data_IF_509323393983
#
_entry.id   IF_509323393983
#
_cell.length_a   1.000
_cell.length_b   1.000
_cell.length_c   1.000
_cell.angle_alpha   90.00
_cell.angle_beta   90.00
_cell.angle_gamma   90.00
#
_symmetry.space_group_name_H-M   'P 1'
#
loop_
_entity.id
_entity.type
_entity.pdbx_description
1 polymer ?
#
# COMPACT_ATOMS: atom_id res chain seq x y z
N UNK A 1 -9.65 -10.25 1.58
CA UNK A 1 -10.88 -9.62 1.01
C UNK A 1 -10.33 -8.13 1.14
N UNK A 2 -10.32 -7.63 2.07
CA UNK A 2 -9.93 -6.16 3.08
C UNK A 2 -9.42 -5.02 2.14
N UNK A 3 -8.26 -5.35 1.48
CA UNK A 3 -7.40 -4.52 0.88
C UNK A 3 -8.90 -4.07 -0.98
N UNK A 4 -9.14 -4.65 -1.17
CA UNK A 4 -9.92 -4.82 -2.73
C UNK A 4 -11.47 -4.16 -2.27
N UNK A 5 -11.52 -3.51 -1.00
CA UNK A 5 -12.72 -3.46 -0.40
C UNK A 5 -14.16 -4.65 -0.76
N UNK A 6 -13.97 -5.77 -0.77
CA UNK A 6 -14.93 -6.43 -1.03
C UNK A 6 -15.61 -7.05 0.15
N UNK A 7 -16.76 -7.76 -0.34
CA UNK A 7 -17.69 -8.07 1.20
C UNK A 7 -17.69 -9.51 0.65
N UNK A 8 -17.60 -9.84 -0.17
CA UNK A 8 -18.19 -11.28 -0.42
C UNK A 8 -16.88 -12.18 -1.53
N UNK A 9 -16.62 -13.46 -0.97
CA UNK A 9 -15.39 -13.80 -2.10
C UNK A 9 -15.69 -14.62 -2.58
N UNK A 10 -17.19 -14.44 -3.29
CA UNK A 10 -17.75 -15.25 -4.57
C UNK A 10 -17.20 -13.78 -5.69
N UNK A 11 -17.01 -12.87 -5.16
CA UNK A 11 -16.71 -11.12 -5.95
C UNK A 11 -15.77 -11.96 -6.81
N UNK A 12 -14.37 -11.97 -6.00
CA UNK A 12 -13.34 -12.11 -6.26
C UNK A 12 -13.19 -13.18 -7.43
N UNK A 13 -13.79 -14.66 -6.27
CA UNK A 13 -13.36 -15.75 -7.36
C UNK A 13 -14.10 -15.69 -8.59
N UNK A 14 -15.10 -15.24 -8.65
CA UNK A 14 -15.93 -14.96 -9.92
C UNK A 14 -14.61 -13.88 -10.76
N UNK A 15 -14.01 -12.93 -10.93
CA UNK A 15 -13.29 -11.98 -11.24
C UNK A 15 -12.18 -13.13 -11.70
N UNK A 16 -11.68 -13.76 -10.47
CA UNK A 16 -10.63 -15.08 -10.90
C UNK A 16 -10.74 -15.86 -12.08
N UNK A 17 -11.84 -16.01 -11.84
CA UNK A 17 -12.78 -17.38 -13.33
C UNK A 17 -12.91 -16.45 -14.74
N UNK A 18 -12.53 -15.17 -15.13
CA UNK A 18 -12.89 -14.07 -16.03
C UNK A 18 -14.16 -14.44 -15.92
N UNK A 19 -15.39 -14.30 -15.15
CA UNK A 19 -16.86 -13.28 -14.93
C UNK A 19 -16.40 -12.17 -14.11
N UNK A 20 -16.13 -11.38 -14.77
CA UNK A 20 -16.12 -9.71 -14.58
C UNK A 20 -17.16 -9.10 -14.54
N UNK A 21 -17.91 -8.41 -14.07
CA UNK A 21 -18.77 -7.25 -14.51
C UNK A 21 -18.41 -5.66 -13.70
N UNK A 22 -19.05 -4.77 -13.91
CA UNK A 22 -18.37 -3.33 -13.44
C UNK A 22 -17.46 -3.37 -12.21
N UNK A 23 -16.52 -3.02 -12.11
CA UNK A 23 -15.54 -2.41 -11.05
C UNK A 23 -16.38 -1.62 -10.55
N UNK A 24 -16.51 -1.59 -8.84
CA UNK A 24 -16.83 -0.51 -7.94
C UNK A 24 -15.79 0.26 -8.32
N UNK A 25 -15.97 1.53 -8.16
CA UNK A 25 -15.39 3.12 -7.86
C UNK A 25 -13.97 2.51 -6.95
N UNK A 26 -15.13 2.14 -5.65
CA UNK A 26 -13.80 1.81 -4.13
C UNK A 26 -12.95 1.38 -5.01
N UNK A 27 -13.12 -0.17 -5.41
CA UNK A 27 -12.31 -0.99 -5.12
C UNK A 27 -11.31 -0.70 -6.10
N UNK A 28 -11.49 0.02 -7.50
CA UNK A 28 -10.84 1.36 -8.57
C UNK A 28 -9.71 1.55 -7.67
N UNK A 29 -10.23 2.40 -7.02
CA UNK A 29 -9.55 3.45 -6.17
C UNK A 29 -8.21 3.03 -5.66
N UNK A 30 -9.02 1.73 -4.59
CA UNK A 30 -8.23 0.97 -3.68
C UNK A 30 -6.56 0.16 -4.42
N UNK A 31 -7.15 -0.35 -5.57
CA UNK A 31 -6.59 -1.01 -7.26
C UNK A 31 -5.33 0.20 -7.15
N UNK A 32 -5.29 1.47 -7.82
CA UNK A 32 -4.76 2.11 -7.70
C UNK A 32 -3.79 2.42 -6.62
N UNK A 33 -4.41 3.42 -5.26
CA UNK A 33 -3.02 3.46 -4.37
C UNK A 33 -2.05 1.97 -4.05
N UNK A 34 -2.71 0.92 -4.14
CA UNK A 34 -1.46 -0.38 -4.16
C UNK A 34 -1.22 -0.67 -5.21
N UNK A 35 -1.25 -0.42 -6.68
CA UNK A 35 -0.30 -0.32 -7.62
C UNK A 35 0.62 0.60 -7.30
N UNK A 36 0.51 1.89 -6.94
CA UNK A 36 1.41 3.15 -6.82
C UNK A 36 2.66 2.56 -5.62
N UNK A 37 1.63 2.11 -4.60
CA UNK A 37 2.90 1.37 -3.39
C UNK A 37 3.52 0.35 -4.01
N UNK A 38 3.45 -0.46 -4.93
CA UNK A 38 3.75 -1.57 -5.41
C UNK A 38 4.79 -0.96 -6.47
N UNK A 39 4.78 -0.21 -7.43
CA UNK A 39 5.50 0.91 -7.89
C UNK A 39 6.86 1.37 -7.22
N UNK A 40 6.90 2.32 -6.30
CA UNK A 40 7.21 3.11 -5.22
C UNK A 40 8.56 2.10 -4.81
N UNK A 41 8.04 0.69 -4.07
CA UNK A 41 8.61 0.02 -3.82
C UNK A 41 9.74 -0.43 -3.92
N UNK A 42 9.39 -0.89 -5.70
CA UNK A 42 10.52 -1.42 -6.60
C UNK A 42 11.31 -0.03 -6.84
N UNK A 43 10.57 1.46 -7.21
CA UNK A 43 12.15 2.24 -7.53
C UNK A 43 13.04 2.56 -6.75
N UNK A 44 12.88 2.14 -5.63
CA UNK A 44 13.60 2.58 -4.38
C UNK A 44 14.66 1.20 -4.69
N UNK A 45 14.72 0.39 -5.01
CA UNK A 45 15.69 -1.05 -5.60
C UNK A 45 15.90 -1.84 -4.37
N UNK A 46 14.79 -1.81 -3.60
CA UNK A 46 15.45 -2.55 -2.04
C UNK A 46 14.74 -3.64 -2.60
N UNK A 47 15.47 -4.50 -2.09
CA UNK A 47 15.37 -6.39 -2.53
C UNK A 47 13.81 -6.79 -1.99
N UNK A 48 13.28 -7.70 -2.55
CA UNK A 48 12.29 -8.21 -2.19
C UNK A 48 12.10 -8.57 -0.56
N UNK A 49 13.30 -9.12 0.07
CA UNK A 49 12.79 -9.01 1.37
C UNK A 49 12.76 -8.25 2.08
N UNK A 50 13.86 -6.76 1.72
CA UNK A 50 13.26 -5.76 2.52
C UNK A 50 12.60 -4.99 2.37
N UNK A 51 11.48 -5.31 0.82
CA UNK A 51 10.22 -4.87 1.30
C UNK A 51 9.47 -5.59 2.17
N UNK A 52 9.35 -6.92 2.12
CA UNK A 52 8.54 -7.67 2.95
C UNK A 52 8.45 -7.61 4.64
N UNK A 53 10.16 -7.26 4.70
CA UNK A 53 10.66 -6.75 6.33
C UNK A 53 9.98 -5.68 6.60
N UNK A 54 9.55 -4.23 5.57
CA UNK A 54 9.26 -3.09 5.76
C UNK A 54 7.91 -2.99 5.93
N UNK A 55 7.10 -4.03 5.39
CA UNK A 55 5.22 -3.99 5.02
C UNK A 55 5.10 -4.83 6.41
N UNK A 56 5.84 -5.63 6.64
CA UNK A 56 4.91 -6.45 7.95
C UNK A 56 5.81 -6.53 9.19
N UNK A 57 6.94 -5.34 9.41
CA UNK A 57 7.66 -5.42 10.56
C UNK A 57 8.02 -4.22 10.82
N UNK A 58 7.81 -3.41 10.07
CA UNK A 58 8.76 -1.76 10.60
C UNK A 58 7.20 -1.05 10.68
N UNK A 59 7.51 -0.80 12.02
CA UNK A 59 6.36 0.68 12.29
C UNK A 59 6.12 1.85 11.13
N UNK A 60 5.22 2.66 10.64
CA UNK A 60 5.01 3.46 10.07
C UNK A 60 5.90 4.71 10.89
N UNK A 61 6.38 5.70 10.36
CA UNK A 61 6.87 6.79 11.43
C UNK A 61 6.98 6.56 12.79
N UNK A 62 7.32 5.99 13.44
CA UNK A 62 7.23 5.07 15.11
C UNK A 62 6.07 5.30 15.46
N UNK A 63 4.71 4.85 14.60
CA UNK A 63 3.91 4.71 15.23
C UNK A 63 3.57 3.65 15.77
N UNK A 64 1.90 2.27 15.85
CA UNK A 64 2.23 1.27 16.47
C UNK A 64 2.00 0.24 15.29
N UNK A 65 1.47 0.73 14.19
CA UNK A 65 1.18 -0.32 13.41
C UNK A 65 2.17 -0.38 11.71
N UNK A 66 2.29 -1.48 11.18
CA UNK A 66 3.34 -1.79 10.31
C UNK A 66 2.48 -1.69 8.79
N UNK A 67 2.44 -1.06 7.93
CA UNK A 67 2.08 -0.41 6.88
C UNK A 67 1.05 -1.73 6.42
N UNK A 68 0.99 -3.03 6.42
CA UNK A 68 0.20 -3.86 6.18
C UNK A 68 -1.05 -3.93 6.96
N UNK A 69 0.09 -3.86 8.53
CA UNK A 69 -1.82 -3.79 9.68
C UNK A 69 -2.67 -2.80 9.23
N UNK A 70 -1.96 -1.53 8.75
CA UNK A 70 -2.72 -0.15 8.77
C UNK A 70 -3.45 0.09 7.01
N UNK A 71 -3.52 -0.98 6.49
CA UNK A 71 -4.09 -0.73 4.77
C UNK A 71 -5.18 -1.64 5.24
N UNK A 72 -4.97 -2.94 6.21
CA UNK A 72 -5.51 -3.48 6.62
C UNK A 72 -7.06 -3.76 7.35
N UNK A 73 -6.78 -2.28 7.98
CA UNK A 73 -8.02 -1.83 8.83
C UNK A 73 -9.35 -1.56 8.04
N UNK A 74 -9.25 -1.37 6.76
CA UNK A 74 -10.27 -1.89 5.67
C UNK A 74 -10.87 -0.60 5.17
N UNK A 75 -10.65 0.69 5.14
CA UNK A 75 -10.49 1.91 4.72
C UNK A 75 -9.70 2.18 3.40
N UNK A 76 -10.35 2.80 2.58
CA UNK A 76 -9.41 3.33 1.37
C UNK A 76 -8.42 4.51 1.82
N UNK A 77 -8.79 4.82 2.93
CA UNK A 77 -7.81 6.04 3.84
C UNK A 77 -6.60 5.70 3.95
N UNK A 78 -6.79 4.44 4.97
CA UNK A 78 -5.53 3.53 5.67
C UNK A 78 -4.38 3.30 4.41
N UNK A 79 -4.97 2.45 3.26
CA UNK A 79 -4.19 2.30 2.09
C UNK A 79 -3.69 3.67 1.41
N UNK A 80 -4.39 4.86 0.98
CA UNK A 80 -3.77 5.98 1.13
C UNK A 80 -2.92 6.63 2.00
N UNK A 81 -2.91 6.68 3.14
CA UNK A 81 -1.68 7.05 4.06
C UNK A 81 -0.67 6.75 4.00
N UNK A 82 -0.94 5.55 3.87
CA UNK A 82 0.52 4.56 3.46
C UNK A 82 1.08 5.06 2.00
N UNK A 83 0.18 4.88 0.96
CA UNK A 83 1.12 5.51 -0.38
C UNK A 83 1.65 7.16 0.01
N UNK A 84 0.91 7.63 0.84
CA UNK A 84 1.25 9.36 1.29
C UNK A 84 2.77 9.28 1.93
N UNK A 85 2.85 8.22 2.76
CA UNK A 85 4.37 8.28 3.52
C UNK A 85 5.09 7.74 2.82
N UNK A 86 5.50 6.61 1.88
CA UNK A 86 6.12 6.51 0.52
C UNK A 86 6.47 7.96 -0.22
N UNK A 87 5.58 8.79 -0.68
CA UNK A 87 5.63 10.07 -1.57
C UNK A 87 6.37 10.74 -0.56
N UNK A 88 5.91 11.44 0.47
CA UNK A 88 6.67 12.01 1.23
C UNK A 88 8.29 11.61 1.70
N UNK A 89 8.51 10.43 1.94
CA UNK A 89 10.12 10.04 2.56
C UNK A 89 10.89 10.08 1.03
N UNK A 90 10.33 9.39 -0.25
CA UNK A 90 10.99 10.35 -1.38
C UNK A 90 11.27 11.51 -1.60
N UNK A 91 10.44 12.50 -1.32
CA UNK A 91 10.33 14.17 -1.16
C UNK A 91 11.45 14.69 -0.31
N UNK A 92 11.68 13.75 0.26
CA UNK A 92 12.78 14.97 1.14
C UNK A 92 13.74 14.91 0.70
N UNK A 93 14.53 16.19 0.52
CA UNK A 93 15.92 16.62 0.31
C UNK A 93 16.19 16.34 1.39
N UNK A 94 17.59 15.52 0.98
CA UNK A 94 18.63 15.32 1.80
C UNK A 94 19.40 16.57 2.85
N UNK A 95 18.42 17.08 3.25
CA UNK A 95 18.38 18.25 4.58
C UNK A 95 19.19 17.27 5.67
N UNK A 96 20.19 16.83 6.03
CA UNK A 96 20.82 16.77 6.93
C UNK A 96 22.63 16.08 6.91
N UNK A 97 23.46 16.93 6.59
CA UNK A 97 25.06 16.47 6.61
C UNK A 97 26.08 17.65 6.50
N UNK A 98 25.85 18.82 6.49
CA UNK A 98 26.62 20.17 6.86
C UNK A 98 26.31 20.65 8.17
N UNK A 99 26.73 20.49 9.32
CA UNK A 99 27.07 21.45 10.23
C UNK A 99 28.56 20.77 10.65
N UNK A 100 29.69 21.50 10.80
CA UNK A 100 30.77 21.41 10.74
C UNK A 100 31.64 20.84 12.12
#
# INVERSE_FOLDING_TARGET
MTLLGLAATSTYANWKNGKSGAIPRDTLERITYLLNIDEQLQQNQISDTAINQWLRHTALNGGQYTPLEQMLKGNVIDIYSVHQQLVLHREQPVMESHIP
#
